data_IF_175307013946
#
_entry.id   IF_175307013946
#
_cell.length_a   1.000
_cell.length_b   1.000
_cell.length_c   1.000
_cell.angle_alpha   90.00
_cell.angle_beta   90.00
_cell.angle_gamma   90.00
#
_symmetry.space_group_name_H-M   'P 1'
#
loop_
_entity.id
_entity.type
_entity.pdbx_description
1 polymer ?
#
# COMPACT_ATOMS: atom_id res chain seq x y z
N UNK A 1 -8.69 3.51 1.19
CA UNK A 1 -6.77 3.96 0.81
C UNK A 1 -5.88 2.84 1.31
N UNK A 2 -5.38 2.01 0.51
CA UNK A 2 -4.09 0.79 0.97
C UNK A 2 -2.63 1.75 1.04
N UNK A 3 -1.99 1.68 2.42
CA UNK A 3 -0.58 1.89 2.42
C UNK A 3 -0.01 0.74 2.62
N UNK A 4 1.01 0.78 1.47
CA UNK A 4 1.96 -0.33 1.45
C UNK A 4 3.37 0.23 1.99
N UNK A 5 3.92 -0.40 2.64
CA UNK A 5 4.83 0.15 3.27
C UNK A 5 6.14 -1.26 3.86
N UNK A 6 7.11 -1.44 4.33
CA UNK A 6 8.17 -2.28 4.94
C UNK A 6 8.22 -2.32 6.67
N UNK A 7 8.74 -3.17 7.08
CA UNK A 7 9.09 -3.28 8.00
C UNK A 7 10.33 -2.18 9.25
N UNK A 8 10.67 -1.57 8.18
CA UNK A 8 11.43 -0.66 8.60
C UNK A 8 10.67 0.84 8.81
N UNK A 9 10.31 1.06 7.46
CA UNK A 9 9.36 2.93 7.49
C UNK A 9 8.31 2.44 8.09
N UNK A 10 7.24 1.45 8.33
CA UNK A 10 6.18 1.91 8.73
C UNK A 10 6.06 1.82 10.59
N UNK A 11 6.96 1.21 11.14
CA UNK A 11 7.03 1.63 12.57
C UNK A 11 7.13 3.46 12.63
N UNK A 12 8.13 4.13 11.60
CA UNK A 12 8.24 5.67 11.65
C UNK A 12 7.36 6.38 10.95
N UNK A 13 6.61 5.82 10.25
CA UNK A 13 5.90 7.13 9.46
C UNK A 13 4.65 6.47 9.34
N UNK A 14 4.32 5.24 9.29
CA UNK A 14 2.68 4.61 9.16
C UNK A 14 1.68 5.64 9.91
N UNK A 15 1.58 5.46 11.34
CA UNK A 15 0.34 6.24 12.06
C UNK A 15 0.46 7.50 11.98
N UNK A 16 1.39 8.44 11.12
CA UNK A 16 1.49 9.70 10.88
C UNK A 16 0.82 10.02 9.87
N UNK A 17 0.93 9.38 8.58
CA UNK A 17 0.51 8.87 7.37
C UNK A 17 -0.83 8.90 7.38
N UNK A 18 -1.45 7.73 8.15
CA UNK A 18 -2.85 7.25 8.19
C UNK A 18 -3.50 8.87 9.21
N UNK A 19 -2.77 9.23 9.99
CA UNK A 19 -3.54 10.17 10.78
C UNK A 19 -3.65 11.40 9.44
N UNK A 20 -2.98 12.04 8.83
CA UNK A 20 -2.81 12.92 7.56
C UNK A 20 -4.16 12.67 6.55
N UNK A 21 -4.08 11.25 6.16
CA UNK A 21 -5.07 10.66 5.48
C UNK A 21 -6.69 10.87 5.81
N UNK A 22 -6.75 10.64 7.17
CA UNK A 22 -7.90 10.45 8.05
C UNK A 22 -8.70 11.71 8.82
N UNK A 23 -7.61 12.72 8.99
CA UNK A 23 -8.31 13.64 10.10
C UNK A 23 -8.94 14.79 9.04
N UNK A 24 -9.87 14.97 9.53
CA UNK A 24 -10.93 16.23 8.83
C UNK A 24 -11.88 15.29 8.01
N UNK A 25 -11.42 14.00 7.16
CA UNK A 25 -12.16 13.21 6.26
C UNK A 25 -12.88 12.20 6.86
N UNK A 26 -13.63 12.18 7.46
CA UNK A 26 -14.64 11.05 7.76
C UNK A 26 -15.20 9.60 6.91
N UNK A 27 -15.18 10.36 5.43
CA UNK A 27 -15.09 8.71 4.26
C UNK A 27 -13.97 8.12 3.98
N UNK A 28 -12.43 8.64 4.62
CA UNK A 28 -11.59 7.87 4.33
C UNK A 28 -11.46 6.85 5.08
N UNK A 29 -11.45 5.74 4.58
CA UNK A 29 -11.25 4.16 5.63
C UNK A 29 -9.69 3.81 4.86
N UNK A 30 -8.95 3.94 5.57
CA UNK A 30 -7.29 3.49 5.32
C UNK A 30 -6.89 2.16 6.37
N UNK A 31 -6.22 1.17 4.78
CA UNK A 31 -5.84 -0.11 5.11
C UNK A 31 -4.61 -0.27 5.25
N UNK A 32 -3.53 -1.05 5.73
CA UNK A 32 -2.51 -1.05 5.30
C UNK A 32 -1.58 -2.45 5.18
N UNK A 33 -0.62 -2.78 4.38
CA UNK A 33 0.19 -4.08 4.15
C UNK A 33 1.68 -4.20 4.31
N UNK A 34 2.23 -4.62 5.11
CA UNK A 34 3.87 -4.16 5.72
C UNK A 34 4.57 -5.20 4.94
N UNK A 35 5.22 -5.28 3.66
CA UNK A 35 6.23 -5.98 3.43
C UNK A 35 7.43 -6.15 4.50
N UNK A 36 8.39 -7.05 3.82
CA UNK A 36 9.38 -7.55 4.60
C UNK A 36 10.70 -6.57 4.03
N UNK A 37 11.84 -5.55 4.66
CA UNK A 37 12.45 -4.83 3.84
C UNK A 37 13.43 -5.43 3.20
N UNK A 38 14.15 -4.68 1.86
CA UNK A 38 14.65 -5.28 0.85
C UNK A 38 14.89 -5.55 -0.47
N UNK A 39 15.60 -5.20 -1.43
CA UNK A 39 15.54 -5.77 -2.74
C UNK A 39 15.12 -7.35 -3.14
N UNK A 40 15.75 -8.05 -2.42
CA UNK A 40 15.25 -9.96 -2.40
C UNK A 40 13.61 -10.09 -2.42
N UNK A 41 13.43 -9.49 -1.82
CA UNK A 41 11.48 -9.50 -1.70
C UNK A 41 10.76 -8.97 -2.66
N UNK A 42 11.66 -8.15 -3.77
CA UNK A 42 11.26 -7.51 -4.65
C UNK A 42 10.90 -8.80 -6.19
N UNK A 43 9.68 -9.46 -5.25
CA UNK A 43 9.18 -10.76 -6.36
C UNK A 43 7.44 -10.76 -6.42
N UNK A 44 7.45 -11.78 -7.17
CA UNK A 44 5.91 -11.72 -7.09
C UNK A 44 5.10 -12.69 -6.13
N UNK A 45 5.57 -13.02 -5.01
CA UNK A 45 5.22 -13.84 -3.88
C UNK A 45 5.20 -12.56 -3.02
N UNK A 46 5.72 -11.50 -2.64
CA UNK A 46 5.91 -10.68 -1.54
C UNK A 46 4.61 -9.57 -2.37
N UNK A 47 4.49 -9.13 -4.07
CA UNK A 47 3.87 -8.71 -4.26
C UNK A 47 2.55 -9.05 -4.20
N UNK A 48 2.07 -10.72 -4.12
CA UNK A 48 0.74 -11.17 -4.45
C UNK A 48 0.47 -10.35 -2.46
N UNK A 49 0.81 -10.41 -1.63
CA UNK A 49 0.83 -10.22 0.11
C UNK A 49 0.24 -8.48 -0.12
N UNK A 50 0.21 -8.15 -1.45
CA UNK A 50 -0.24 -6.37 -1.82
C UNK A 50 -1.80 -6.85 -2.03
N UNK A 51 -2.16 -7.68 -3.29
CA UNK A 51 -3.18 -8.02 -3.70
C UNK A 51 -4.54 -9.13 -2.66
N UNK A 52 -3.23 -9.76 -1.91
CA UNK A 52 -4.59 -10.42 -0.67
C UNK A 52 -5.02 -9.50 -0.04
N UNK A 53 -4.15 -8.25 0.65
CA UNK A 53 -4.72 -7.34 1.68
C UNK A 53 -5.57 -6.77 0.50
N UNK A 54 -5.66 -6.27 -0.34
CA UNK A 54 -6.98 -5.66 -0.91
C UNK A 54 -7.67 -5.95 -0.92
N UNK A 55 -8.18 -7.16 -1.73
CA UNK A 55 -8.56 -7.98 -2.00
C UNK A 55 -10.05 -8.51 0.02
N UNK A 56 -8.92 -8.80 0.38
CA UNK A 56 -9.38 -9.19 1.72
C UNK A 56 -10.02 -7.53 2.47
N UNK A 57 -9.74 -6.62 2.58
CA UNK A 57 -10.53 -5.74 2.54
C UNK A 57 -11.40 -4.98 1.40
N UNK A 58 -11.88 -5.65 0.88
CA UNK A 58 -12.59 -5.68 -0.54
C UNK A 58 -12.39 -4.03 -0.62
N UNK A 59 -11.52 -3.93 -1.55
CA UNK A 59 -11.04 -2.64 -1.82
C UNK A 59 -11.86 -2.51 -3.57
N UNK A 60 -12.33 -1.22 -3.68
CA UNK A 60 -12.77 -1.41 -4.89
C UNK A 60 -12.09 -0.38 -6.40
N UNK A 61 -12.52 -0.15 -7.07
CA UNK A 61 -11.52 0.82 -8.03
C UNK A 61 -11.41 2.13 -7.90
N UNK A 62 -12.34 2.50 -7.24
CA UNK A 62 -11.60 4.53 -6.35
C UNK A 62 -10.93 4.22 -5.54
N UNK A 63 -10.12 2.65 -4.75
CA UNK A 63 -9.17 3.18 -3.73
C UNK A 63 -8.36 3.14 -4.73
N UNK A 64 -7.18 4.30 -3.74
CA UNK A 64 -5.73 4.77 -4.03
C UNK A 64 -4.63 3.86 -2.99
N UNK A 65 -3.97 3.53 -3.61
CA UNK A 65 -2.54 2.89 -3.11
C UNK A 65 -1.66 3.96 -2.83
N UNK A 66 -1.33 3.69 -2.02
CA UNK A 66 -0.04 4.86 -1.21
C UNK A 66 1.75 4.33 -1.52
N UNK A 67 2.69 4.00 -2.07
CA UNK A 67 4.11 3.84 -1.55
C UNK A 67 4.07 4.62 -0.05
N UNK A 68 4.50 3.99 0.81
CA UNK A 68 4.96 4.62 1.96
C UNK A 68 6.78 3.98 1.95
N UNK A 69 7.76 4.45 1.28
CA UNK A 69 9.22 3.69 1.44
C UNK A 69 9.96 4.07 0.52
N UNK A 70 11.10 3.71 -0.08
CA UNK A 70 11.78 4.24 -0.75
C UNK A 70 11.46 3.20 -2.24
N UNK A 71 12.41 3.20 -3.55
CA UNK A 71 11.98 2.28 -4.65
C UNK A 71 11.51 1.07 -4.70
N UNK A 72 11.66 0.34 -3.99
CA UNK A 72 11.04 -1.09 -3.85
C UNK A 72 10.04 -0.67 -3.32
N UNK A 73 9.41 -0.41 -2.34
CA UNK A 73 7.98 -0.06 -2.18
C UNK A 73 7.56 0.51 -2.85
N UNK A 74 7.92 1.63 -3.91
CA UNK A 74 7.09 2.25 -5.09
C UNK A 74 7.11 1.32 -6.07
N UNK A 75 8.23 0.66 -6.73
CA UNK A 75 7.73 -0.22 -7.54
C UNK A 75 6.77 -0.92 -7.54
N UNK A 76 6.90 -2.13 -6.38
CA UNK A 76 6.01 -3.04 -6.20
C UNK A 76 4.28 -2.36 -6.08
N UNK A 77 4.56 -1.35 -4.94
CA UNK A 77 3.40 -0.63 -5.12
C UNK A 77 2.47 -0.18 -6.60
N UNK A 78 3.46 0.55 -7.17
CA UNK A 78 3.03 0.76 -8.60
C UNK A 78 2.60 -0.16 -9.24
N UNK A 79 3.50 -1.16 -9.32
CA UNK A 79 2.82 -2.51 -10.03
C UNK A 79 1.56 -3.09 -9.88
N UNK A 80 1.62 -3.44 -8.24
CA UNK A 80 0.30 -3.48 -8.08
C UNK A 80 -1.22 -2.70 -8.31
N UNK A 81 -0.54 -1.28 -8.00
CA UNK A 81 -1.46 -0.30 -8.05
C UNK A 81 -2.03 -0.56 -10.11
N UNK A 82 -0.97 -0.71 -10.82
CA UNK A 82 -0.97 -0.77 -12.41
C UNK A 82 -1.93 -2.30 -12.57
N UNK A 83 -2.24 -3.12 -11.98
CA UNK A 83 -2.50 -4.22 -11.83
C UNK A 83 -3.95 -4.67 -11.17
N UNK A 84 -3.87 -4.43 -10.39
CA UNK A 84 -5.01 -4.34 -9.38
C UNK A 84 -6.59 -4.07 -9.95
N UNK A 85 -7.62 -4.88 -10.31
CA UNK A 85 -8.82 -4.31 -10.75
C UNK A 85 -8.15 -3.48 -11.93
N UNK A 86 -7.45 -4.27 -12.92
CA UNK A 86 -6.57 -3.42 -14.21
C UNK A 86 -7.04 -2.11 -14.57
N UNK A 87 -6.00 -1.63 -13.35
CA UNK A 87 -5.44 -0.22 -12.82
C UNK A 87 -6.68 0.36 -11.66
N UNK A 88 -5.37 1.12 -10.77
CA UNK A 88 -6.19 1.89 -9.35
C UNK A 88 -5.42 3.06 -9.78
N UNK A 89 -6.32 4.26 -8.86
CA UNK A 89 -4.89 5.08 -8.25
C UNK A 89 -3.93 4.75 -7.49
N UNK A 90 -3.08 5.56 -7.74
CA UNK A 90 -1.53 5.25 -6.72
C UNK A 90 -1.06 6.70 -6.44
N UNK A 91 -0.06 7.24 -5.14
CA UNK A 91 0.67 8.23 -4.76
C UNK A 91 1.71 7.18 -4.24
#
# INVERSE_FOLDING_TARGET
VLVVTNDKVGPIYLDKVVEALTKGNPNVSVESVILPDGEKYKDMDTLMKIFDKAIESRLDRRCTFVALGGGVIGDMCGFAAASFLRGVNFI
#
